data_IF_966303684673
#
_entry.id   IF_966303684673
#
_cell.length_a   1.000
_cell.length_b   1.000
_cell.length_c   1.000
_cell.angle_alpha   90.00
_cell.angle_beta   90.00
_cell.angle_gamma   90.00
#
_symmetry.space_group_name_H-M   'P 1'
#
loop_
_entity.id
_entity.type
_entity.pdbx_description
1 polymer ?
#
# COMPACT_ATOMS: atom_id res chain seq x y z
N UNK A 1 -4.15 19.42 -11.16
CA UNK A 1 -5.20 18.91 -12.04
C UNK A 1 -6.51 19.64 -12.14
N UNK A 2 -6.94 20.42 -11.34
CA UNK A 2 -8.13 21.70 -11.70
C UNK A 2 -9.49 20.87 -11.61
N UNK A 3 -9.53 19.70 -11.19
CA UNK A 3 -10.64 19.25 -10.97
C UNK A 3 -11.72 19.31 -9.86
N UNK A 4 -13.13 18.88 -10.35
CA UNK A 4 -13.95 19.48 -9.33
C UNK A 4 -13.72 18.20 -8.09
N UNK A 5 -14.06 18.51 -6.67
CA UNK A 5 -14.09 17.68 -5.71
C UNK A 5 -14.83 16.19 -6.32
N UNK A 6 -16.10 16.36 -6.64
CA UNK A 6 -16.74 15.07 -7.07
C UNK A 6 -15.95 14.15 -7.93
N UNK A 7 -15.22 14.70 -8.72
CA UNK A 7 -14.25 14.07 -9.87
C UNK A 7 -13.26 13.75 -9.30
N UNK A 8 -12.33 14.42 -8.41
CA UNK A 8 -11.43 13.83 -7.39
C UNK A 8 -11.73 12.34 -6.93
N UNK A 9 -12.99 12.45 -6.02
CA UNK A 9 -13.12 11.32 -5.43
C UNK A 9 -13.89 10.28 -6.04
N UNK A 10 -14.27 10.21 -7.57
CA UNK A 10 -14.20 9.15 -8.31
C UNK A 10 -12.91 8.11 -8.53
N UNK A 11 -11.77 8.84 -8.20
CA UNK A 11 -10.47 7.88 -8.55
C UNK A 11 -9.77 7.29 -7.50
N UNK A 12 -10.21 7.98 -5.50
CA UNK A 12 -10.13 7.17 -4.82
C UNK A 12 -10.94 6.26 -4.40
N UNK A 13 -12.57 5.87 -5.53
CA UNK A 13 -13.24 5.18 -5.28
C UNK A 13 -12.95 4.11 -6.26
N UNK A 14 -12.21 4.52 -7.19
CA UNK A 14 -11.77 3.41 -7.97
C UNK A 14 -10.40 2.44 -7.32
N UNK A 15 -9.63 3.39 -6.80
CA UNK A 15 -8.55 2.66 -6.20
C UNK A 15 -9.29 1.87 -4.77
N UNK A 16 -9.77 2.01 -4.40
CA UNK A 16 -10.59 1.71 -2.96
C UNK A 16 -11.32 0.51 -4.05
N UNK A 17 -12.21 0.20 -4.41
CA UNK A 17 -12.96 -0.82 -5.74
C UNK A 17 -11.90 -1.98 -5.68
N UNK A 18 -10.60 -1.32 -6.50
CA UNK A 18 -9.62 -1.97 -6.89
C UNK A 18 -9.07 -2.72 -5.87
N UNK A 19 -8.49 -1.98 -5.18
CA UNK A 19 -7.89 -2.75 -3.85
C UNK A 19 -8.89 -3.81 -3.44
N UNK A 20 -10.21 -3.41 -2.68
CA UNK A 20 -11.13 -4.64 -2.10
C UNK A 20 -11.19 -5.92 -3.07
N UNK A 21 -11.51 -5.52 -4.89
CA UNK A 21 -11.26 -7.02 -5.61
C UNK A 21 -9.19 -7.92 -5.71
N UNK A 22 -8.90 -6.67 -5.51
CA UNK A 22 -7.56 -7.01 -5.51
C UNK A 22 -7.50 -8.52 -4.15
N UNK A 23 -7.93 -8.20 -3.28
CA UNK A 23 -7.80 -8.33 -1.89
C UNK A 23 -8.07 -9.78 -1.77
N UNK A 24 -9.59 -10.14 -2.82
CA UNK A 24 -10.23 -11.47 -3.18
C UNK A 24 -9.25 -11.71 -3.35
N UNK A 25 -8.84 -11.09 -4.91
CA UNK A 25 -7.98 -11.99 -5.66
C UNK A 25 -6.98 -13.00 -5.61
N UNK A 26 -6.07 -11.65 -4.69
CA UNK A 26 -4.95 -11.94 -4.44
C UNK A 26 -4.86 -13.03 -3.08
N UNK A 27 -5.71 -13.26 -2.36
CA UNK A 27 -5.66 -14.45 -1.31
C UNK A 27 -6.06 -15.31 -2.55
N UNK A 28 -7.14 -15.49 -3.70
CA UNK A 28 -7.30 -16.78 -4.17
C UNK A 28 -6.29 -17.32 -4.82
N UNK A 29 -5.39 -16.31 -5.34
CA UNK A 29 -4.52 -16.72 -6.18
C UNK A 29 -3.18 -17.63 -5.32
N UNK A 30 -2.76 -16.66 -4.22
CA UNK A 30 -1.61 -17.71 -3.77
C UNK A 30 -1.97 -18.29 -2.78
N UNK A 31 -3.39 -18.96 -2.82
CA UNK A 31 -3.89 -20.23 -2.26
C UNK A 31 -3.86 -21.35 -3.35
N UNK A 32 -4.03 -20.93 -4.20
CA UNK A 32 -3.86 -21.53 -5.51
C UNK A 32 -2.70 -21.78 -6.10
N UNK A 33 -1.87 -20.84 -5.28
CA UNK A 33 -0.46 -21.49 -6.14
C UNK A 33 0.55 -21.73 -4.85
N UNK A 34 -0.16 -22.19 -3.56
CA UNK A 34 0.30 -22.60 -2.69
C UNK A 34 1.46 -21.54 -1.75
N UNK A 35 1.49 -20.71 -2.33
CA UNK A 35 2.93 -19.48 -1.93
C UNK A 35 2.19 -18.19 -1.51
N UNK A 36 2.91 -17.54 -0.68
CA UNK A 36 2.23 -16.75 -0.23
C UNK A 36 3.35 -15.22 -0.43
N UNK A 37 4.44 -15.70 -0.64
CA UNK A 37 5.81 -14.56 -0.35
C UNK A 37 5.95 -13.96 -2.03
N UNK A 38 6.17 -14.73 -2.70
CA UNK A 38 5.97 -14.24 -4.43
C UNK A 38 4.65 -13.15 -4.89
N UNK A 39 3.59 -13.63 -4.34
CA UNK A 39 2.42 -12.51 -4.32
C UNK A 39 2.84 -11.44 -3.38
N UNK A 40 2.86 -11.60 -2.00
CA UNK A 40 3.11 -10.66 -1.34
C UNK A 40 3.89 -9.31 -1.88
N UNK A 41 5.73 -10.06 -2.97
CA UNK A 41 6.60 -9.48 -3.16
C UNK A 41 5.90 -8.46 -4.47
N UNK A 42 4.93 -9.33 -5.25
CA UNK A 42 4.80 -8.95 -6.66
C UNK A 42 3.90 -7.83 -6.52
N UNK A 43 2.99 -7.94 -5.34
CA UNK A 43 1.75 -6.81 -5.52
C UNK A 43 3.17 -5.39 -4.78
N UNK A 44 3.63 -5.76 -3.94
CA UNK A 44 4.60 -4.87 -3.25
C UNK A 44 5.48 -4.47 -4.49
N UNK A 45 5.94 -5.04 -5.29
CA UNK A 45 6.59 -4.43 -6.35
C UNK A 45 5.63 -3.83 -7.15
N UNK A 46 4.29 -4.15 -7.80
CA UNK A 46 3.19 -3.74 -8.50
C UNK A 46 3.31 -2.02 -7.43
N UNK A 47 2.86 -2.10 -6.36
CA UNK A 47 2.89 -0.76 -5.69
C UNK A 47 3.54 0.38 -5.47
N UNK A 48 5.36 -0.16 -5.42
CA UNK A 48 6.36 0.53 -5.81
C UNK A 48 6.61 0.97 -7.53
N UNK A 49 6.03 0.49 -8.65
CA UNK A 49 5.68 0.72 -9.96
C UNK A 49 4.93 1.88 -10.02
N UNK A 50 3.76 1.48 -9.21
CA UNK A 50 2.00 2.51 -9.10
C UNK A 50 2.65 3.76 -8.77
N UNK A 51 3.56 4.26 -7.82
CA UNK A 51 3.94 5.45 -7.16
C UNK A 51 5.12 5.76 -7.97
N UNK A 52 6.02 5.00 -8.72
CA UNK A 52 7.05 5.52 -9.85
C UNK A 52 6.38 6.26 -11.10
N UNK A 53 5.03 5.49 -11.59
CA UNK A 53 4.25 6.16 -12.70
C UNK A 53 3.45 7.48 -12.23
N UNK A 54 3.16 7.33 -10.77
CA UNK A 54 2.45 9.14 -10.48
C UNK A 54 3.54 9.98 -11.02
N UNK A 55 4.63 9.83 -10.33
CA UNK A 55 6.04 10.53 -10.21
C UNK A 55 6.59 10.93 -11.77
N UNK A 56 6.41 9.72 -12.36
CA UNK A 56 7.13 10.08 -14.14
C UNK A 56 5.84 10.01 -15.30
N UNK A 57 5.13 9.45 -15.21
CA UNK A 57 4.07 9.55 -16.22
C UNK A 57 3.58 10.50 -15.79
N UNK A 58 3.07 11.10 -17.45
CA UNK A 58 2.06 11.95 -17.87
C UNK A 58 0.51 11.71 -17.70
N UNK A 59 -0.06 12.00 -16.24
CA UNK A 59 -1.64 11.35 -16.56
C UNK A 59 -2.28 12.84 -15.89
N UNK A 60 -3.27 12.27 -16.71
CA UNK A 60 -4.77 13.48 -16.39
C UNK A 60 -6.44 12.95 -16.13
N UNK A 61 -6.97 14.07 -15.64
CA UNK A 61 -8.12 13.35 -15.68
C UNK A 61 -8.44 12.35 -16.96
N UNK A 62 -9.29 11.48 -16.81
CA UNK A 62 -10.05 10.26 -17.53
C UNK A 62 -9.33 8.80 -17.53
N UNK A 63 -9.19 7.92 -18.41
CA UNK A 63 -8.73 6.82 -18.14
C UNK A 63 -7.01 6.42 -17.43
N UNK A 64 -6.16 7.26 -18.16
CA UNK A 64 -4.92 7.35 -17.64
C UNK A 64 -4.53 7.53 -16.35
N UNK A 65 -6.08 8.51 -15.32
CA UNK A 65 -5.62 8.47 -13.92
C UNK A 65 -6.94 7.32 -13.28
N UNK A 66 -7.65 6.65 -14.18
CA UNK A 66 -8.44 5.47 -13.44
C UNK A 66 -7.78 4.54 -13.61
N UNK A 67 -6.53 4.05 -14.29
CA UNK A 67 -5.70 3.17 -14.35
C UNK A 67 -4.90 2.84 -13.52
N UNK A 68 -3.89 4.48 -12.96
CA UNK A 68 -3.04 4.71 -12.14
C UNK A 68 -3.59 4.51 -10.92
N UNK A 69 -4.77 5.35 -10.31
CA UNK A 69 -5.46 4.59 -9.15
C UNK A 69 -5.93 3.34 -9.00
N UNK A 70 -6.18 2.53 -9.86
CA UNK A 70 -6.61 1.09 -10.18
C UNK A 70 -5.33 0.17 -10.10
N UNK A 71 -4.65 0.50 -9.76
CA UNK A 71 -2.89 -0.21 -10.09
C UNK A 71 -2.66 0.22 -8.67
N UNK A 72 -2.57 1.45 -7.82
CA UNK A 72 -2.08 1.32 -6.69
C UNK A 72 -3.11 0.38 -5.66
N UNK A 73 -4.29 0.54 -5.79
CA UNK A 73 -5.68 0.05 -5.07
C UNK A 73 -5.11 -1.60 -5.67
N UNK A 74 -4.55 -2.01 -7.06
CA UNK A 74 -4.19 -3.55 -6.79
C UNK A 74 -3.01 -4.45 -6.22
N UNK A 75 -1.80 -3.11 -6.21
CA UNK A 75 -0.99 -3.29 -5.46
C UNK A 75 -0.70 -3.18 -4.04
N UNK A 76 -1.62 -2.02 -3.87
CA UNK A 76 -1.74 -2.09 -2.32
C UNK A 76 -2.53 -3.69 -1.71
N UNK A 77 -3.20 -4.11 -2.24
CA UNK A 77 -4.25 -5.35 -1.95
C UNK A 77 -3.25 -6.26 -1.21
N UNK A 78 -2.02 -6.78 -1.85
CA UNK A 78 -1.24 -8.10 -1.20
C UNK A 78 -0.79 -8.12 0.42
N UNK A 79 -0.65 -7.18 1.11
CA UNK A 79 -0.95 -7.07 2.52
C UNK A 79 -2.14 -8.09 3.54
N UNK A 80 -3.16 -8.60 2.44
CA UNK A 80 -3.75 -8.91 3.18
C UNK A 80 -3.54 -10.68 3.70
N UNK A 81 -2.31 -11.11 2.83
CA UNK A 81 -1.29 -11.98 2.74
C UNK A 81 -0.77 -12.14 4.15
N UNK A 82 -0.36 -10.91 4.06
CA UNK A 82 0.75 -10.91 5.49
C UNK A 82 -0.07 -11.50 7.14
N UNK A 83 -1.28 -11.38 7.16
CA UNK A 83 -2.20 -12.00 8.02
C UNK A 83 -2.11 -13.47 7.92
N UNK A 84 -2.42 -13.95 6.58
CA UNK A 84 -2.58 -15.54 6.50
C UNK A 84 -0.95 -15.96 6.62
N UNK A 85 0.37 -15.63 6.09
CA UNK A 85 1.30 -15.85 6.49
C UNK A 85 2.26 -15.46 7.83
N UNK A 86 1.57 -14.78 8.56
CA UNK A 86 1.83 -14.60 10.05
C UNK A 86 1.41 -15.86 10.97
N UNK A 87 -0.15 -15.79 10.92
CA UNK A 87 -1.33 -17.53 11.02
C UNK A 87 -0.13 -18.53 11.09
N UNK A 88 0.32 -18.66 9.82
CA UNK A 88 0.91 -20.08 9.20
C UNK A 88 1.99 -20.05 10.18
N UNK A 89 2.93 -18.93 10.93
CA UNK A 89 4.17 -19.64 11.39
C UNK A 89 3.70 -19.69 12.62
N UNK A 90 2.50 -19.00 13.34
CA UNK A 90 2.08 -19.42 14.77
C UNK A 90 1.87 -20.48 15.01
N UNK A 91 1.40 -20.81 16.19
CA UNK A 91 0.82 -22.25 16.97
C UNK A 91 -0.58 -21.62 16.82
N UNK A 92 -1.53 -22.69 16.20
CA UNK A 92 -2.99 -22.62 16.27
C UNK A 92 -3.12 -21.97 17.38
N UNK A 93 -3.09 -21.98 18.63
CA UNK A 93 -3.10 -21.56 20.00
C UNK A 93 -2.98 -20.30 19.84
N UNK A 94 -2.21 -19.74 18.70
CA UNK A 94 -1.51 -17.90 19.48
C UNK A 94 -1.68 -17.15 18.07
N UNK A 95 -2.53 -17.94 16.99
CA UNK A 95 -2.71 -17.57 15.60
C UNK A 95 -3.63 -15.90 15.82
N UNK A 96 -4.54 -15.78 17.19
CA UNK A 96 -5.27 -15.10 17.02
C UNK A 96 -4.28 -13.60 17.43
N UNK A 97 -3.44 -13.76 18.35
CA UNK A 97 -1.96 -12.81 18.82
C UNK A 97 -1.20 -12.45 17.68
N UNK A 98 -0.42 -13.32 16.80
CA UNK A 98 0.09 -13.07 15.68
C UNK A 98 -0.67 -12.24 14.82
N UNK A 99 -2.12 -12.30 14.20
CA UNK A 99 -3.05 -11.19 13.43
C UNK A 99 -3.08 -10.45 14.08
N UNK A 100 -3.36 -10.28 15.51
CA UNK A 100 -3.51 -8.90 16.12
C UNK A 100 -2.16 -8.26 16.08
N UNK A 101 -0.70 -8.27 16.15
CA UNK A 101 0.37 -8.06 16.15
C UNK A 101 0.97 -7.71 14.61
N UNK A 102 0.15 -7.99 13.33
CA UNK A 102 0.13 -7.82 12.17
C UNK A 102 -1.53 -6.96 12.37
N UNK A 103 -2.17 -6.65 12.71
CA UNK A 103 -2.95 -5.17 12.76
C UNK A 103 -2.24 -3.75 13.55
N UNK A 104 -1.83 -4.13 14.74
CA UNK A 104 -1.34 -3.48 15.31
C UNK A 104 0.19 -2.93 14.51
N UNK A 105 0.75 -3.09 13.54
CA UNK A 105 1.46 -2.61 12.64
C UNK A 105 1.23 -2.14 11.77
N UNK A 106 0.21 -2.75 11.03
CA UNK A 106 -1.00 -1.50 10.20
C UNK A 106 -1.05 -0.40 10.63
N UNK A 107 -1.47 -0.10 11.51
CA UNK A 107 -1.57 0.72 12.07
C UNK A 107 -0.67 1.62 12.31
N UNK A 108 0.32 1.15 13.33
CA UNK A 108 1.37 1.89 13.41
C UNK A 108 1.84 2.84 11.96
N UNK A 109 2.10 1.83 11.00
CA UNK A 109 2.32 2.63 9.97
C UNK A 109 1.66 3.58 9.39
N UNK A 110 0.05 3.55 9.24
CA UNK A 110 -0.76 4.62 9.06
C UNK A 110 -0.48 5.73 10.02
N UNK A 111 -0.38 5.67 11.02
CA UNK A 111 0.17 6.68 12.19
C UNK A 111 1.45 7.27 12.24
N UNK A 112 2.42 6.76 11.33
CA UNK A 112 3.53 7.09 11.04
C UNK A 112 3.59 7.86 9.87
N UNK A 113 3.22 7.04 8.83
CA UNK A 113 2.83 7.72 7.61
C UNK A 113 2.33 9.11 7.11
N UNK A 114 1.08 9.09 8.28
CA UNK A 114 -0.18 10.17 7.61
C UNK A 114 0.60 11.85 8.19
N UNK A 115 1.06 11.28 9.14
CA UNK A 115 1.82 12.82 9.78
C UNK A 115 3.51 13.14 8.81
N UNK A 116 3.88 12.21 8.49
CA UNK A 116 5.18 12.00 7.57
C UNK A 116 4.96 12.90 6.80
N UNK A 117 3.74 12.35 5.77
CA UNK A 117 3.68 12.91 4.45
C UNK A 117 3.05 14.09 4.93
N UNK A 118 2.31 15.12 5.93
CA UNK A 118 1.74 16.29 6.20
C UNK A 118 3.32 17.24 6.33
N UNK A 119 3.87 16.63 7.16
CA UNK A 119 5.43 17.40 7.13
C UNK A 119 6.28 17.59 6.42
N UNK A 120 6.16 16.55 5.43
CA UNK A 120 7.33 16.26 3.81
C UNK A 120 6.27 17.70 3.05
N UNK A 121 5.09 17.42 3.20
CA UNK A 121 4.54 19.00 2.47
C UNK A 121 5.04 19.86 3.12
N UNK A 122 4.83 20.20 4.22
CA UNK A 122 4.84 21.84 5.03
C UNK A 122 6.64 22.21 4.85
N UNK A 123 7.50 21.10 4.74
CA UNK A 123 9.37 21.61 4.80
C UNK A 123 9.03 22.24 3.33
N UNK A 124 8.93 21.95 2.17
CA UNK A 124 8.62 22.45 0.70
C UNK A 124 7.57 23.83 0.24
N UNK A 125 6.38 24.21 1.36
CA UNK A 125 5.75 24.82 1.53
C UNK A 125 6.47 25.77 1.57
N UNK A 126 6.18 27.01 0.63
CA UNK A 126 6.29 28.19 0.43
C UNK A 126 6.16 29.47 1.05
N UNK A 127 5.40 28.72 2.20
CA UNK A 127 4.51 29.63 3.02
C UNK A 127 3.16 30.60 2.38
N UNK A 128 2.67 30.51 0.78
CA UNK A 128 1.61 30.91 0.72
C UNK A 128 0.22 30.24 1.10
N UNK A 129 -0.39 31.06 1.39
CA UNK A 129 -1.80 31.04 2.53
C UNK A 129 -2.78 31.62 1.57
N UNK A 130 -4.02 30.62 1.04
CA UNK A 130 -5.24 30.47 0.12
C UNK A 130 -6.04 30.77 0.90
N UNK A 131 -7.15 32.17 1.30
CA UNK A 131 -8.20 31.86 2.10
C UNK A 131 -7.89 31.22 3.89
N UNK A 132 -6.77 31.43 4.43
CA UNK A 132 -6.22 30.95 5.56
C UNK A 132 -5.89 29.25 5.31
N UNK A 133 -6.08 28.68 4.33
CA UNK A 133 -5.83 27.31 4.27
C UNK A 133 -4.38 27.39 3.31
N UNK A 134 -3.44 26.66 3.92
CA UNK A 134 -2.09 26.19 2.97
C UNK A 134 -2.01 25.50 2.09
N UNK A 135 -1.98 26.45 0.47
CA UNK A 135 -1.53 26.39 -0.78
C UNK A 135 -0.29 25.75 -1.36
N UNK A 136 -0.42 24.03 -1.61
CA UNK A 136 1.07 23.19 -1.20
C UNK A 136 1.16 23.48 -3.02
N UNK A 137 2.39 23.26 -3.75
CA UNK A 137 2.65 23.52 -5.00
C UNK A 137 2.66 22.47 -5.52
N UNK A 138 2.82 21.94 -7.06
CA UNK A 138 3.03 20.67 -7.42
C UNK A 138 3.86 20.18 -7.24
N UNK A 139 5.32 20.78 -7.11
CA UNK A 139 6.66 20.24 -6.22
C UNK A 139 6.39 19.78 -4.68
N UNK A 140 5.55 20.38 -3.96
CA UNK A 140 5.47 20.07 -2.78
C UNK A 140 4.65 18.59 -2.51
N UNK A 141 3.61 17.79 -3.90
CA UNK A 141 3.07 16.87 -3.53
C UNK A 141 3.71 15.95 -4.01
N UNK A 142 4.62 16.33 -5.30
CA UNK A 142 6.11 15.59 -5.61
C UNK A 142 6.78 14.71 -4.63
N UNK A 143 7.52 15.31 -3.51
CA UNK A 143 8.18 15.64 -2.34
C UNK A 143 7.20 14.02 -1.40
N UNK A 144 6.14 14.39 -1.12
CA UNK A 144 4.74 13.73 -0.63
C UNK A 144 5.14 12.38 -1.28
N UNK A 145 4.83 12.49 -2.72
CA UNK A 145 4.86 10.63 -3.55
C UNK A 145 6.13 10.20 -3.26
N UNK A 146 7.24 10.61 -2.90
CA UNK A 146 8.72 10.04 -2.88
C UNK A 146 8.73 9.77 -1.56
N UNK A 147 8.00 10.03 -0.58
CA UNK A 147 7.97 9.24 0.50
C UNK A 147 6.99 7.77 0.37
N UNK A 148 5.92 7.99 0.08
CA UNK A 148 4.94 7.08 0.02
C UNK A 148 5.74 5.65 -1.30
N UNK A 149 6.38 6.01 -1.90
CA UNK A 149 7.68 5.62 -3.10
C UNK A 149 8.12 4.59 -1.87
N UNK A 150 9.28 5.64 -0.97
CA UNK A 150 10.29 4.75 -0.11
C UNK A 150 9.64 4.27 0.95
N UNK A 151 8.16 4.31 1.45
CA UNK A 151 7.45 3.22 2.07
C UNK A 151 6.99 1.89 1.49
N UNK A 152 6.95 2.00 0.02
CA UNK A 152 6.80 1.06 -0.78
C UNK A 152 7.74 0.00 -1.16
N UNK A 153 8.87 0.77 -1.12
CA UNK A 153 10.57 -0.17 -0.77
C UNK A 153 10.86 -0.67 0.19
N UNK A 154 10.43 -0.14 1.09
CA UNK A 154 10.36 -0.63 2.76
C UNK A 154 9.68 -1.69 2.83
N UNK A 155 8.36 -1.53 2.19
CA UNK A 155 7.54 -3.05 2.61
C UNK A 155 8.28 -4.10 1.80
N UNK A 156 8.68 -3.89 0.49
CA UNK A 156 9.21 -4.91 -0.65
C UNK A 156 10.43 -5.56 0.13
N UNK A 157 11.33 -4.67 1.30
CA UNK A 157 12.45 -5.38 1.19
C UNK A 157 12.06 -5.85 2.73
N UNK A 158 11.24 -5.42 3.12
CA UNK A 158 10.48 -6.54 4.75
C UNK A 158 9.94 -7.91 3.99
N UNK A 159 9.05 -7.74 3.09
CA UNK A 159 8.30 -8.45 2.27
C UNK A 159 9.99 -10.04 1.70
N UNK A 160 11.14 -9.48 1.75
CA UNK A 160 12.02 -10.13 1.13
C UNK A 160 12.04 -11.30 2.39
N UNK A 161 12.11 -11.03 3.76
CA UNK A 161 12.28 -11.62 5.38
C UNK A 161 11.17 -12.28 5.74
N UNK A 162 9.88 -12.33 5.08
CA UNK A 162 8.76 -13.36 5.04
C UNK A 162 9.50 -14.64 5.00
N UNK A 163 9.50 -15.37 5.49
CA UNK A 163 9.24 -17.15 5.78
C UNK A 163 8.41 -17.68 4.87
N UNK A 164 8.50 -17.91 3.49
CA UNK A 164 7.83 -19.16 2.76
C UNK A 164 6.96 -20.21 3.86
N UNK A 165 5.96 -20.25 3.79
CA UNK A 165 5.27 -21.32 4.26
C UNK A 165 4.15 -22.67 3.83
N UNK A 166 4.29 -22.11 2.37
CA UNK A 166 3.70 -22.85 0.90
C UNK A 166 2.17 -23.57 1.75
N UNK A 167 1.42 -22.10 2.42
CA UNK A 167 0.26 -22.08 2.55
C UNK A 167 -0.02 -23.39 3.74
N UNK A 168 1.14 -23.69 4.53
CA UNK A 168 1.12 -24.77 4.98
C UNK A 168 1.61 -24.22 7.00
N UNK A 169 0.44 -24.99 7.71
CA UNK A 169 1.35 -24.36 9.71
C UNK A 169 2.65 -24.61 9.84
N UNK A 170 3.42 -24.54 9.71
CA UNK A 170 4.74 -24.66 9.83
C UNK A 170 5.34 -24.71 11.59
N UNK A 171 4.36 -24.57 12.43
CA UNK A 171 4.62 -24.34 13.76
C UNK A 171 5.32 -25.30 14.32
N UNK A 172 4.82 -27.09 13.78
CA UNK A 172 5.24 -28.31 14.10
C UNK A 172 7.20 -28.20 13.39
N UNK A 173 7.80 -27.36 12.21
CA UNK A 173 9.14 -27.40 12.19
C UNK A 173 9.87 -26.40 12.87
N UNK A 174 9.50 -25.29 13.88
CA UNK A 174 10.18 -24.71 14.29
C UNK A 174 10.73 -24.64 15.55
N UNK A 175 10.92 -26.11 16.09
CA UNK A 175 10.87 -26.79 17.30
C UNK A 175 12.10 -26.75 17.48
#
# INVERSE_FOLDING_TARGET
>A
HGLSRTDASLYTTVSLVSFAVGCMLMGWFSDHLGLRKPVILATGLLSAVAWLCLLFVDWGPGLSGYALYGLLGLGASGFVLTYAAAKEVCAPASAGMAIALVNTGLFLGAAVMQPAFGWVLDRTWDGTLVEGMRRYAVGDYRNGLWLSFAFAVLAVVAALRVRETHCRNVSSEIR
#
